data_IF_369445813064
#
_entry.id   IF_369445813064
#
_cell.length_a   1.000
_cell.length_b   1.000
_cell.length_c   1.000
_cell.angle_alpha   90.00
_cell.angle_beta   90.00
_cell.angle_gamma   90.00
#
_symmetry.space_group_name_H-M   'P 1'
#
loop_
_entity.id
_entity.type
_entity.pdbx_description
1 polymer ?
#
# COMPACT_ATOMS: atom_id res chain seq x y z
N UNK A 1 -18.31 2.22 -3.85
CA UNK A 1 -19.07 1.56 -4.78
C UNK A 1 -18.09 1.42 -5.81
N UNK A 2 -17.88 -0.28 -6.14
CA UNK A 2 -17.07 -0.39 -7.49
C UNK A 2 -17.61 0.00 -8.74
N UNK A 3 -18.20 0.71 -8.80
CA UNK A 3 -19.09 0.94 -10.15
C UNK A 3 -18.21 0.82 -11.39
N UNK A 4 -18.41 0.03 -12.58
CA UNK A 4 -17.63 -0.19 -13.92
C UNK A 4 -17.05 -1.26 -13.86
N UNK A 5 -17.23 -2.53 -13.48
CA UNK A 5 -16.57 -4.10 -13.03
C UNK A 5 -17.10 -4.47 -13.97
N UNK A 6 -18.45 -4.32 -14.21
CA UNK A 6 -19.03 -5.59 -14.63
C UNK A 6 -18.50 -6.11 -15.97
N UNK A 7 -18.26 -7.59 -15.57
CA UNK A 7 -17.27 -8.39 -16.78
C UNK A 7 -16.29 -8.84 -16.19
N UNK A 8 -15.47 -7.74 -15.39
CA UNK A 8 -13.86 -8.68 -15.25
C UNK A 8 -14.75 -10.11 -14.15
N UNK A 9 -13.91 -11.08 -14.28
CA UNK A 9 -14.23 -12.65 -13.75
C UNK A 9 -13.55 -12.09 -11.91
N UNK A 10 -14.24 -11.33 -11.20
CA UNK A 10 -13.82 -11.49 -9.69
C UNK A 10 -14.00 -12.30 -9.14
N UNK A 11 -13.15 -13.35 -8.72
CA UNK A 11 -12.96 -14.52 -7.68
C UNK A 11 -12.09 -14.14 -6.55
N UNK A 12 -12.23 -14.59 -5.67
CA UNK A 12 -11.73 -14.31 -4.26
C UNK A 12 -11.59 -12.99 -3.87
N UNK A 13 -10.49 -12.85 -3.26
CA UNK A 13 -11.05 -11.17 -2.14
C UNK A 13 -9.88 -10.25 -2.72
N UNK A 14 -9.20 -10.58 -3.40
CA UNK A 14 -8.71 -9.25 -4.93
C UNK A 14 -9.37 -8.30 -4.00
N UNK A 15 -10.37 -8.07 -4.83
CA UNK A 15 -11.50 -7.02 -5.05
C UNK A 15 -12.61 -7.08 -4.18
N UNK A 16 -13.20 -6.32 -3.34
CA UNK A 16 -14.34 -6.82 -2.42
C UNK A 16 -15.08 -5.19 -2.29
N UNK A 17 -16.21 -5.38 -1.67
CA UNK A 17 -16.99 -3.99 -1.30
C UNK A 17 -16.19 -3.66 -0.05
N UNK A 18 -16.06 -4.49 1.09
CA UNK A 18 -15.23 -4.32 2.22
C UNK A 18 -13.78 -4.72 2.07
N UNK A 19 -12.90 -4.59 2.66
CA UNK A 19 -11.49 -4.97 3.05
C UNK A 19 -10.91 -4.10 4.04
N UNK A 20 -9.87 -4.35 4.47
CA UNK A 20 -9.06 -4.06 5.78
C UNK A 20 -7.44 -3.59 5.23
N UNK A 21 -7.25 -2.03 5.14
CA UNK A 21 -6.59 -1.96 5.14
C UNK A 21 -5.53 -0.66 6.38
N UNK A 22 -4.05 -1.49 6.59
CA UNK A 22 -3.55 -0.46 7.18
C UNK A 22 -2.56 1.12 6.58
N UNK A 23 -3.39 2.19 7.32
CA UNK A 23 -3.24 3.64 5.87
C UNK A 23 -1.79 3.94 6.53
N UNK A 24 -0.63 4.62 6.08
CA UNK A 24 0.21 5.63 6.54
C UNK A 24 0.17 6.93 5.79
N UNK A 25 0.12 7.97 6.97
CA UNK A 25 -0.23 9.44 6.36
C UNK A 25 0.68 10.21 7.08
N UNK A 26 1.07 11.18 6.18
CA UNK A 26 2.13 12.31 6.07
C UNK A 26 1.78 13.74 6.07
N UNK A 27 2.01 14.54 6.72
CA UNK A 27 1.68 15.83 7.11
C UNK A 27 3.05 16.60 6.94
N UNK A 28 3.67 17.26 6.06
CA UNK A 28 5.23 17.63 5.80
C UNK A 28 5.01 19.48 5.34
N UNK A 29 6.16 19.15 5.34
CA UNK A 29 6.91 20.98 4.84
C UNK A 29 6.83 20.71 3.34
N UNK A 30 6.44 21.71 2.15
CA UNK A 30 6.61 21.58 0.89
C UNK A 30 8.10 20.95 0.76
N UNK A 31 9.28 21.34 1.39
CA UNK A 31 10.38 21.18 1.28
C UNK A 31 11.03 19.93 1.54
N UNK A 32 10.18 19.24 1.95
CA UNK A 32 10.31 17.63 2.40
C UNK A 32 9.99 16.81 1.89
N UNK A 33 9.05 17.50 1.04
CA UNK A 33 7.72 16.11 1.05
C UNK A 33 7.96 15.24 -0.24
N UNK A 34 8.82 15.37 -0.76
CA UNK A 34 8.90 14.62 -1.96
C UNK A 34 10.70 13.59 -0.82
N UNK A 35 10.61 13.46 -0.11
CA UNK A 35 12.43 12.95 0.31
C UNK A 35 11.12 12.02 1.36
N UNK A 36 9.88 12.58 1.90
CA UNK A 36 9.11 12.24 2.96
C UNK A 36 8.50 10.51 2.27
N UNK A 37 8.21 10.98 0.80
CA UNK A 37 6.90 10.14 -0.36
C UNK A 37 8.43 8.71 -0.61
N UNK A 38 9.44 9.33 -0.71
CA UNK A 38 10.85 7.79 -0.49
C UNK A 38 10.43 7.18 0.54
N UNK A 39 10.62 7.66 1.78
CA UNK A 39 10.75 7.18 2.95
C UNK A 39 9.28 6.26 3.04
N UNK A 40 8.67 7.19 2.98
CA UNK A 40 7.09 6.23 2.97
C UNK A 40 6.98 5.23 2.07
N UNK A 41 7.20 5.02 0.73
CA UNK A 41 6.98 4.01 0.27
C UNK A 41 8.01 2.60 0.54
N UNK A 42 9.52 3.50 1.65
CA UNK A 42 10.39 2.04 1.68
C UNK A 42 9.73 1.92 3.21
N UNK A 43 9.27 2.65 3.74
CA UNK A 43 8.16 2.36 4.90
C UNK A 43 7.16 0.90 4.47
N UNK A 44 6.23 0.88 3.51
CA UNK A 44 5.49 0.29 2.88
C UNK A 44 6.03 -1.27 2.26
N UNK A 45 7.27 -0.89 1.59
CA UNK A 45 8.00 -2.21 1.08
C UNK A 45 8.69 -3.23 2.34
N UNK A 46 9.24 -2.03 3.11
CA UNK A 46 9.59 -3.31 4.38
C UNK A 46 8.66 -4.32 4.83
N UNK A 47 7.42 -3.74 5.02
CA UNK A 47 6.19 -4.85 5.51
C UNK A 47 6.57 -6.38 4.52
N UNK A 48 6.57 -5.99 2.88
CA UNK A 48 6.80 -7.41 2.12
C UNK A 48 7.96 -7.63 2.32
N UNK A 49 9.32 -7.72 2.20
CA UNK A 49 10.50 -7.80 3.06
C UNK A 49 10.83 -8.65 3.99
N UNK A 50 10.05 -8.24 5.06
CA UNK A 50 9.60 -8.92 5.94
C UNK A 50 8.48 -10.08 6.06
N UNK A 51 7.78 -9.80 5.03
CA UNK A 51 6.97 -11.07 5.09
C UNK A 51 7.56 -11.97 3.98
N UNK A 52 8.54 -11.63 3.22
CA UNK A 52 9.42 -12.67 1.93
C UNK A 52 8.36 -12.57 0.59
N UNK A 53 7.62 -11.91 0.65
CA UNK A 53 7.20 -11.69 -0.42
C UNK A 53 7.73 -10.97 -1.68
N UNK A 54 7.81 -11.62 -2.81
CA UNK A 54 8.29 -10.57 -4.11
C UNK A 54 6.82 -9.64 -4.93
N UNK A 55 7.91 -8.62 -5.05
CA UNK A 55 7.33 -7.44 -5.03
C UNK A 55 8.19 -6.55 -6.49
N UNK A 56 7.49 -5.46 -6.96
CA UNK A 56 8.30 -4.35 -7.81
C UNK A 56 7.68 -3.28 -7.52
N UNK A 57 8.40 -1.99 -7.41
CA UNK A 57 7.44 -0.46 -7.35
C UNK A 57 7.60 -0.04 -8.69
N UNK A 58 6.52 0.13 -9.02
CA UNK A 58 6.26 0.74 -10.39
C UNK A 58 6.37 2.64 -9.76
N UNK A 59 6.78 3.63 -11.02
CA UNK A 59 6.65 5.09 -11.09
C UNK A 59 5.17 5.52 -12.08
N UNK A 60 4.48 6.14 -11.56
CA UNK A 60 3.18 6.51 -12.11
C UNK A 60 3.61 7.11 -12.83
N UNK A 61 2.56 6.98 -13.95
CA UNK A 61 2.48 7.70 -14.93
C UNK A 61 1.48 9.25 -15.22
N UNK A 62 1.56 9.85 -15.76
CA UNK A 62 0.38 11.20 -15.40
C UNK A 62 -0.91 10.48 -15.55
N UNK A 63 -1.37 9.64 -16.18
CA UNK A 63 -2.74 9.06 -16.66
C UNK A 63 -3.15 8.11 -15.69
N UNK A 64 -2.09 7.73 -14.58
CA UNK A 64 -2.34 6.45 -13.82
C UNK A 64 -2.17 7.25 -12.09
N UNK A 65 -2.02 8.26 -12.22
CA UNK A 65 -2.21 8.68 -10.73
C UNK A 65 -3.51 9.73 -10.67
N UNK A 66 -3.82 9.28 -9.35
CA UNK A 66 -5.34 10.01 -8.87
C UNK A 66 -5.47 11.13 -9.07
N UNK A 67 -7.02 11.83 -9.08
CA UNK A 67 -7.24 13.23 -9.71
C UNK A 67 -6.71 14.11 -8.67
N UNK A 68 -6.11 13.86 -7.15
CA UNK A 68 -5.67 14.95 -5.99
C UNK A 68 -4.41 14.34 -6.07
N UNK A 69 -3.76 13.49 -6.66
CA UNK A 69 -2.13 12.85 -6.41
C UNK A 69 -1.06 13.35 -7.24
N UNK A 70 -0.43 14.45 -7.06
CA UNK A 70 0.70 14.95 -7.79
C UNK A 70 2.27 14.26 -8.30
N UNK A 71 2.14 13.28 -7.51
CA UNK A 71 3.47 12.12 -7.82
C UNK A 71 2.81 11.20 -6.94
N UNK A 72 2.92 9.73 -7.47
CA UNK A 72 3.09 8.41 -6.78
C UNK A 72 3.94 7.43 -7.20
N UNK A 73 3.77 6.34 -6.46
CA UNK A 73 4.38 4.70 -6.77
C UNK A 73 3.36 3.89 -6.58
N UNK A 74 3.20 2.62 -7.24
CA UNK A 74 2.93 1.89 -6.74
C UNK A 74 3.54 0.77 -6.06
N UNK A 75 3.25 -0.02 -5.53
CA UNK A 75 4.04 -1.48 -4.95
C UNK A 75 2.89 -3.05 -5.96
N UNK A 76 3.58 -3.50 -6.03
CA UNK A 76 3.28 -4.60 -7.04
C UNK A 76 3.60 -5.94 -6.24
N UNK A 77 3.14 -6.71 -5.79
CA UNK A 77 3.09 -8.09 -5.24
C UNK A 77 3.14 -9.01 -6.93
N UNK A 78 3.92 -9.93 -6.49
CA UNK A 78 3.37 -11.12 -7.04
C UNK A 78 2.61 -12.31 -7.03
N UNK A 79 1.70 -12.55 -7.81
CA UNK A 79 0.69 -13.90 -7.56
C UNK A 79 0.83 -14.81 -8.60
N UNK A 80 1.34 -15.88 -8.53
CA UNK A 80 1.31 -17.03 -8.72
C UNK A 80 0.38 -17.67 -10.06
N UNK A 81 -0.55 -17.67 -9.41
CA UNK A 81 -2.15 -18.48 -10.00
C UNK A 81 -2.64 -17.38 -11.12
N UNK A 82 -1.76 -15.69 -10.95
CA UNK A 82 -2.65 -14.58 -12.17
C UNK A 82 -0.94 -15.14 -13.25
N UNK A 83 0.21 -15.05 -12.92
CA UNK A 83 1.14 -14.94 -13.68
C UNK A 83 1.55 -13.63 -13.78
N UNK A 84 1.52 -13.02 -12.69
CA UNK A 84 1.52 -11.29 -12.98
C UNK A 84 1.44 -10.91 -11.51
N UNK A 85 1.79 -9.50 -11.31
CA UNK A 85 2.21 -8.37 -10.60
C UNK A 85 1.21 -7.79 -10.39
N UNK A 86 0.82 -7.80 -8.76
CA UNK A 86 -0.52 -6.32 -8.77
C UNK A 86 -0.41 -5.32 -8.08
N UNK A 87 -0.85 -4.31 -7.74
CA UNK A 87 -1.09 -3.71 -6.87
C UNK A 87 -1.28 -4.20 -5.37
N UNK A 88 -0.57 -3.64 -4.78
CA UNK A 88 -0.84 -4.00 -3.73
C UNK A 88 -0.70 -2.77 -2.16
N UNK A 89 0.16 -1.53 -2.23
CA UNK A 89 -0.07 -0.11 -2.29
C UNK A 89 0.24 0.77 -3.10
N UNK A 90 -0.29 1.51 -3.03
CA UNK A 90 -0.07 3.02 -3.80
C UNK A 90 0.42 4.05 -2.79
N UNK A 91 1.42 4.56 -3.09
CA UNK A 91 2.08 5.79 -2.08
C UNK A 91 2.20 6.76 -2.91
N UNK A 92 1.35 8.54 -2.42
CA UNK A 92 0.67 9.35 -3.41
C UNK A 92 1.71 10.75 -2.58
N UNK A 93 2.08 11.63 -3.05
CA UNK A 93 2.42 12.72 -2.68
C UNK A 93 1.37 13.34 -3.53
N UNK A 94 0.63 14.82 -2.67
CA UNK A 94 -0.72 15.22 -2.84
C UNK A 94 -0.28 16.84 -3.19
N UNK A 95 1.03 17.45 -2.84
CA UNK A 95 1.22 18.40 -1.97
C UNK A 95 0.28 19.71 -1.62
N UNK A 96 0.16 20.54 -1.89
CA UNK A 96 -1.25 21.09 -1.26
C UNK A 96 -2.40 20.95 -1.41
N UNK A 97 -2.99 20.19 -2.17
CA UNK A 97 -3.97 19.68 -2.77
C UNK A 97 -5.24 19.59 -2.05
N UNK A 98 -4.89 18.50 -0.78
CA UNK A 98 -5.81 18.55 0.41
C UNK A 98 -5.68 19.61 1.21
N UNK A 99 -4.50 19.95 1.54
CA UNK A 99 -4.11 21.27 2.96
C UNK A 99 -4.99 22.66 2.59
N UNK A 100 -5.15 22.36 0.93
CA UNK A 100 -6.00 23.83 0.75
C UNK A 100 -7.49 23.51 1.34
N UNK A 101 -8.03 22.45 0.85
CA UNK A 101 -8.95 22.19 0.93
C UNK A 101 -10.04 22.11 2.50
N UNK A 102 -9.12 21.05 3.08
CA UNK A 102 -9.14 21.46 4.54
C UNK A 102 -8.73 22.48 5.16
N UNK A 103 -8.05 23.51 4.76
CA UNK A 103 -7.44 24.48 5.08
C UNK A 103 -6.02 24.30 6.57
N UNK A 104 -5.48 23.33 6.11
CA UNK A 104 -4.74 22.91 7.04
C UNK A 104 -3.06 23.37 6.84
N UNK A 105 -2.75 24.22 7.90
CA UNK A 105 -1.08 25.25 7.87
C UNK A 105 -0.26 25.25 8.33
N UNK A 106 0.41 25.15 8.42
CA UNK A 106 1.68 25.48 9.64
C UNK A 106 2.28 26.88 9.54
N UNK A 107 3.07 27.00 10.47
CA UNK A 107 3.86 28.25 10.95
C UNK A 107 5.25 27.68 11.38
N UNK A 108 6.35 28.34 11.04
CA UNK A 108 7.80 28.22 11.68
C UNK A 108 8.04 28.98 12.14
N UNK A 109 8.95 29.22 13.88
CA UNK A 109 9.23 29.98 14.44
C UNK A 109 9.85 31.29 13.79
N UNK A 110 10.58 30.97 12.67
CA UNK A 110 11.26 32.24 12.25
C UNK A 110 10.39 33.51 11.79
N UNK A 111 9.47 32.66 10.76
CA UNK A 111 8.67 33.43 9.76
C UNK A 111 7.31 33.11 10.40
N UNK A 112 6.39 34.33 10.14
CA UNK A 112 5.21 34.85 10.69
C UNK A 112 4.17 33.95 9.92
N UNK A 113 4.33 34.14 8.60
CA UNK A 113 3.32 33.68 7.74
C UNK A 113 2.97 32.49 8.10
N UNK A 114 1.52 32.08 7.12
CA UNK A 114 1.31 29.96 7.65
C UNK A 114 0.94 30.18 6.28
N UNK A 115 1.74 29.01 5.99
CA UNK A 115 2.31 28.22 4.99
C UNK A 115 0.98 26.65 4.91
N UNK A 116 0.80 26.37 3.07
CA UNK A 116 0.05 25.33 3.77
C UNK A 116 0.56 24.11 3.69
N UNK A 117 0.87 22.98 4.50
CA UNK A 117 1.64 21.89 4.52
C UNK A 117 1.18 20.93 3.12
N UNK A 118 2.27 20.30 3.13
CA UNK A 118 1.91 18.94 1.75
C UNK A 118 1.09 17.91 2.68
N UNK A 119 0.72 16.84 2.36
CA UNK A 119 -0.04 15.65 2.52
C UNK A 119 0.45 14.95 1.12
N UNK A 120 0.77 13.30 2.21
CA UNK A 120 1.14 11.57 1.81
C UNK A 120 0.49 10.71 2.29
N UNK A 121 -0.01 9.74 1.52
CA UNK A 121 -0.62 8.60 2.09
C UNK A 121 0.10 7.67 1.14
N UNK A 122 -0.12 6.99 2.07
CA UNK A 122 0.13 5.12 1.41
C UNK A 122 -0.38 3.65 2.45
N UNK A 123 -0.30 2.42 1.41
CA UNK A 123 -0.94 1.35 1.75
C UNK A 123 0.23 0.88 2.31
N UNK A 124 0.31 0.31 3.99
CA UNK A 124 1.36 -0.54 4.66
C UNK A 124 0.55 -1.72 5.56
N UNK A 125 0.00 -2.13 4.72
CA UNK A 125 -0.68 -2.56 3.18
C UNK A 125 -2.12 -2.92 3.20
N UNK A 126 -2.80 -3.32 1.71
CA UNK A 126 -4.08 -3.71 1.80
C UNK A 126 -3.72 -5.03 2.18
N UNK A 127 -4.54 -5.39 3.27
CA UNK A 127 -4.69 -6.86 4.16
C UNK A 127 -5.11 -7.82 3.39
N UNK A 128 -6.13 -7.75 2.60
CA UNK A 128 -7.03 -8.64 2.10
C UNK A 128 -6.13 -9.13 0.73
N UNK A 129 -5.28 -8.20 0.17
CA UNK A 129 -4.22 -8.80 -1.00
C UNK A 129 -2.93 -8.85 -0.21
N UNK A 130 -2.82 -8.78 0.74
CA UNK A 130 -1.32 -9.07 1.26
C UNK A 130 -1.67 -10.93 1.77
N UNK A 131 -2.93 -11.38 2.02
CA UNK A 131 -3.38 -12.48 2.84
C UNK A 131 -3.45 -13.36 1.74
N UNK A 132 -3.71 -13.06 0.11
CA UNK A 132 -3.75 -13.57 -1.33
C UNK A 132 -2.04 -13.81 -1.70
N UNK A 133 -1.36 -12.50 -1.56
CA UNK A 133 0.15 -12.82 -1.52
C UNK A 133 0.43 -13.63 -0.67
N UNK A 134 0.54 -13.95 0.47
CA UNK A 134 0.90 -14.96 1.02
C UNK A 134 0.24 -16.24 1.41
N UNK A 135 -0.90 -17.04 0.23
CA UNK A 135 -1.76 -17.99 0.76
C UNK A 135 -0.67 -18.39 -0.98
N UNK A 136 -0.62 -17.44 -1.89
CA UNK A 136 0.20 -18.36 -3.01
C UNK A 136 1.17 -18.91 -3.38
N UNK A 137 2.11 -17.29 -2.58
CA UNK A 137 3.43 -17.24 -2.98
C UNK A 137 4.22 -18.72 -1.71
N UNK A 138 3.30 -19.09 -0.46
CA UNK A 138 4.12 -19.76 0.39
C UNK A 138 2.95 -21.00 0.66
N UNK A 139 2.30 -21.84 -0.74
CA UNK A 139 1.27 -23.15 -1.08
C UNK A 139 2.21 -23.69 -1.26
N UNK A 140 2.61 -24.94 -0.71
CA UNK A 140 2.99 -26.32 -1.18
C UNK A 140 2.29 -27.48 -1.95
N UNK A 141 2.86 -28.46 -1.99
CA UNK A 141 2.15 -29.52 -3.42
C UNK A 141 1.32 -30.15 -2.71
N UNK A 142 1.02 -29.99 -1.01
CA UNK A 142 0.06 -30.92 -0.57
C UNK A 142 -1.02 -30.05 0.33
N UNK A 143 -1.20 -28.89 -0.27
CA UNK A 143 -1.60 -27.49 -0.31
C UNK A 143 -1.87 -26.79 0.91
N UNK A 144 -0.52 -27.37 1.89
CA UNK A 144 -0.67 -26.18 3.29
C UNK A 144 -0.13 -25.15 2.44
N UNK A 145 -0.24 -23.80 3.63
CA UNK A 145 0.58 -22.57 3.23
C UNK A 145 1.27 -22.51 4.56
N UNK A 146 3.06 -22.61 4.84
CA UNK A 146 3.62 -22.04 4.74
C UNK A 146 3.51 -20.46 5.54
N UNK A 147 3.30 -20.18 6.81
CA UNK A 147 3.19 -19.58 7.21
C UNK A 147 4.69 -18.17 7.53
N UNK A 148 5.05 -16.95 6.68
CA UNK A 148 6.09 -16.19 7.34
C UNK A 148 6.15 -16.44 8.56
N UNK A 149 7.85 -16.26 8.99
CA UNK A 149 8.33 -16.64 10.42
C UNK A 149 8.01 -15.19 11.05
N UNK A 150 8.08 -13.96 10.70
CA UNK A 150 7.17 -12.81 10.91
C UNK A 150 6.36 -12.59 11.54
N UNK A 151 5.01 -13.46 11.36
CA UNK A 151 3.75 -14.06 11.87
C UNK A 151 3.29 -14.95 12.44
N UNK A 152 4.66 -15.64 13.19
CA UNK A 152 4.65 -16.44 14.01
C UNK A 152 4.20 -16.07 15.54
N UNK A 153 4.40 -15.25 16.29
CA UNK A 153 4.19 -14.68 17.07
C UNK A 153 3.01 -14.24 17.60
N UNK A 154 2.41 -13.84 16.12
CA UNK A 154 0.85 -12.94 16.12
C UNK A 154 -0.12 -14.39 15.44
N UNK A 155 0.31 -15.73 15.27
CA UNK A 155 -0.59 -17.00 15.11
C UNK A 155 -0.28 -18.14 16.45
N UNK A 156 0.24 -17.60 17.42
CA UNK A 156 0.46 -18.71 18.54
C UNK A 156 1.77 -19.69 18.21
N UNK A 157 2.51 -19.42 17.34
CA UNK A 157 3.69 -20.03 17.01
C UNK A 157 3.21 -21.06 15.89
N UNK A 158 2.10 -20.95 15.25
CA UNK A 158 1.56 -21.45 14.03
C UNK A 158 2.63 -21.49 13.01
N UNK A 159 3.32 -22.58 12.43
CA UNK A 159 4.03 -22.59 11.00
C UNK A 159 3.33 -22.79 9.61
N UNK A 160 2.17 -23.80 9.78
CA UNK A 160 1.78 -23.74 8.63
C UNK A 160 0.21 -23.55 8.71
N UNK A 161 -0.61 -23.19 7.38
CA UNK A 161 -2.22 -23.37 7.37
C UNK A 161 -2.52 -24.34 7.16
N UNK A 162 -3.32 -25.80 7.49
CA UNK A 162 -3.61 -26.95 7.00
C UNK A 162 -4.51 -26.57 6.25
N UNK A 163 -4.56 -27.52 5.17
CA UNK A 163 -5.66 -27.53 3.91
C UNK A 163 -7.11 -27.99 5.25
N UNK A 164 -8.11 -27.10 4.77
CA UNK A 164 -9.34 -27.24 5.48
C UNK A 164 -10.10 -28.68 4.70
#
# INVERSE_FOLDING_TARGET
>A
REAGTYGKKIQGIIRQHQFNKVELVKFTTPETSYGELEKLTLEAEEVLKRLGLPYRVMKLSGQELGFAAAFGYDIEVWVPSQEKFLEISTCSNFEDYQARRASIKFRTKANKSTHYVHTLNGSGLAIGRTVVAILENFQNRDGHVLIPEVLHPYMQGAKWIEKP
#
